data_IF_783935215232
#
_entry.id   IF_783935215232
#
_cell.length_a   1.000
_cell.length_b   1.000
_cell.length_c   1.000
_cell.angle_alpha   90.00
_cell.angle_beta   90.00
_cell.angle_gamma   90.00
#
_symmetry.space_group_name_H-M   'P 1'
#
loop_
_entity.id
_entity.type
_entity.pdbx_description
1 polymer ?
#
# COMPACT_ATOMS: atom_id res chain seq x y z
N UNK A 1 35.89 79.97 -15.40
CA UNK A 1 36.61 78.83 -15.85
C UNK A 1 36.27 77.67 -15.85
N UNK A 2 35.73 77.33 -16.84
CA UNK A 2 35.66 76.05 -17.24
C UNK A 2 35.82 74.48 -15.82
N UNK A 3 34.87 74.18 -15.19
CA UNK A 3 34.98 73.19 -15.05
C UNK A 3 33.73 72.06 -15.66
N UNK A 4 34.26 71.14 -17.13
CA UNK A 4 33.67 70.45 -18.23
C UNK A 4 33.49 69.12 -17.31
N UNK A 5 32.03 68.70 -17.19
CA UNK A 5 31.61 67.37 -17.28
C UNK A 5 32.79 65.87 -17.49
N UNK A 6 32.53 65.21 -16.52
CA UNK A 6 32.78 64.52 -16.71
C UNK A 6 31.36 63.10 -16.17
N UNK A 7 30.30 62.95 -16.61
CA UNK A 7 29.70 61.82 -16.42
C UNK A 7 28.72 61.45 -17.83
N UNK A 8 29.64 60.59 -17.79
CA UNK A 8 29.56 59.43 -19.44
C UNK A 8 30.05 58.22 -19.01
N UNK A 9 29.17 56.89 -18.76
CA UNK A 9 29.35 55.87 -18.42
C UNK A 9 29.24 55.17 -16.69
N UNK A 10 27.99 54.87 -16.33
CA UNK A 10 27.39 54.07 -15.64
C UNK A 10 25.95 53.86 -15.80
N UNK A 11 25.53 53.37 -16.72
CA UNK A 11 24.43 52.93 -17.40
C UNK A 11 24.60 51.59 -18.10
N UNK A 12 24.92 50.62 -18.35
CA UNK A 12 25.18 49.72 -19.15
C UNK A 12 25.10 48.08 -18.33
N UNK A 13 23.85 47.75 -17.01
CA UNK A 13 24.13 46.62 -16.72
C UNK A 13 22.48 46.76 -16.47
N UNK A 14 21.74 46.45 -17.57
CA UNK A 14 19.90 46.27 -17.17
C UNK A 14 19.57 44.85 -18.34
N UNK A 15 20.83 44.23 -17.22
CA UNK A 15 20.50 42.36 -17.55
C UNK A 15 18.68 42.24 -17.12
N UNK A 16 17.89 42.67 -17.51
CA UNK A 16 16.55 42.95 -17.60
C UNK A 16 16.44 41.54 -18.78
N UNK A 17 15.83 40.53 -18.72
CA UNK A 17 15.70 39.47 -19.33
C UNK A 17 14.74 40.30 -20.59
N UNK A 18 15.02 40.63 -21.59
CA UNK A 18 13.52 41.52 -22.09
C UNK A 18 12.84 40.63 -22.87
N UNK A 19 11.30 40.52 -21.76
CA UNK A 19 10.16 39.16 -22.34
C UNK A 19 9.74 39.47 -23.78
N UNK A 20 9.95 40.58 -24.25
CA UNK A 20 9.45 41.01 -25.68
C UNK A 20 10.82 40.15 -26.74
N UNK A 21 12.23 39.62 -26.00
CA UNK A 21 13.09 39.19 -27.08
C UNK A 21 12.74 38.09 -26.96
N UNK A 22 12.43 37.28 -25.89
CA UNK A 22 11.96 36.08 -25.31
C UNK A 22 10.91 35.47 -26.21
N UNK A 23 9.79 36.07 -26.27
CA UNK A 23 8.78 36.06 -27.04
C UNK A 23 8.72 35.94 -28.59
N UNK A 24 9.60 36.91 -29.11
CA UNK A 24 9.83 36.52 -30.71
C UNK A 24 10.94 35.03 -31.00
N UNK A 25 11.79 34.95 -30.33
CA UNK A 25 12.58 33.79 -29.87
C UNK A 25 11.88 32.29 -30.06
N UNK A 26 10.78 32.54 -29.12
CA UNK A 26 9.45 31.56 -29.42
C UNK A 26 8.83 31.85 -30.43
N UNK A 27 8.37 32.56 -31.55
CA UNK A 27 8.02 32.64 -32.55
C UNK A 27 8.55 32.43 -33.52
N UNK A 28 9.98 32.54 -33.80
CA UNK A 28 10.56 31.99 -34.50
C UNK A 28 11.15 31.01 -34.77
N UNK A 29 11.38 30.16 -33.12
CA UNK A 29 11.54 29.06 -32.71
C UNK A 29 10.44 27.72 -32.64
N UNK A 30 9.24 28.28 -33.09
CA UNK A 30 8.24 27.49 -33.42
C UNK A 30 7.90 26.18 -34.29
N UNK A 31 8.78 26.06 -34.93
CA UNK A 31 9.09 24.41 -36.08
C UNK A 31 9.94 23.88 -35.34
N UNK A 32 10.77 24.28 -34.04
CA UNK A 32 11.77 23.42 -33.00
C UNK A 32 10.61 22.92 -32.03
N UNK A 33 10.15 24.02 -31.41
CA UNK A 33 9.35 23.38 -30.23
C UNK A 33 8.39 22.54 -30.81
N UNK A 34 7.89 22.44 -31.93
CA UNK A 34 6.82 21.70 -32.44
C UNK A 34 6.76 20.72 -32.42
N UNK A 35 8.22 20.20 -33.35
CA UNK A 35 9.05 18.89 -33.72
C UNK A 35 9.47 18.24 -32.34
N UNK A 36 10.35 18.74 -31.53
CA UNK A 36 10.70 18.34 -30.50
C UNK A 36 9.66 18.01 -29.68
N UNK A 37 8.66 18.52 -29.53
CA UNK A 37 7.31 18.88 -28.79
C UNK A 37 6.70 16.95 -29.10
N UNK A 38 6.21 16.96 -30.82
CA UNK A 38 5.70 15.92 -31.10
C UNK A 38 6.73 14.91 -30.88
N UNK A 39 7.98 14.86 -30.97
CA UNK A 39 8.76 13.58 -31.04
C UNK A 39 9.04 13.25 -29.24
N UNK A 40 8.60 13.50 -28.21
CA UNK A 40 8.70 13.62 -27.04
C UNK A 40 7.37 12.78 -26.46
N UNK A 41 6.73 13.41 -27.08
CA UNK A 41 4.95 12.87 -26.88
C UNK A 41 4.82 11.83 -27.72
N UNK A 42 5.35 11.41 -28.48
CA UNK A 42 5.15 10.38 -29.56
C UNK A 42 5.77 9.07 -29.15
N UNK A 43 7.18 9.59 -27.85
CA UNK A 43 8.13 8.56 -27.61
C UNK A 43 6.72 8.40 -26.13
N UNK A 44 6.78 9.20 -25.37
CA UNK A 44 5.62 8.93 -24.03
C UNK A 44 4.27 8.01 -24.79
N UNK A 45 3.82 8.16 -25.61
CA UNK A 45 2.62 7.84 -25.96
C UNK A 45 2.66 6.41 -25.70
N UNK A 46 3.81 5.89 -26.89
CA UNK A 46 4.76 4.63 -27.32
C UNK A 46 4.85 3.96 -25.86
N UNK A 47 5.63 4.34 -25.22
CA UNK A 47 5.98 3.88 -23.66
C UNK A 47 4.50 3.57 -23.37
N UNK A 48 3.56 4.57 -23.23
CA UNK A 48 2.52 4.14 -22.49
C UNK A 48 1.57 3.12 -22.70
N UNK A 49 1.96 2.56 -23.96
CA UNK A 49 1.12 1.73 -24.59
C UNK A 49 1.86 -0.12 -23.88
N UNK A 50 2.55 0.13 -24.26
CA UNK A 50 4.09 -1.05 -23.64
C UNK A 50 3.72 -1.66 -22.29
N UNK A 51 3.30 -0.23 -21.21
CA UNK A 51 2.71 -0.83 -20.10
C UNK A 51 1.78 -1.82 -19.76
N UNK A 52 1.86 -2.87 -18.62
CA UNK A 52 0.95 -4.07 -18.76
C UNK A 52 0.01 -3.38 -17.67
N UNK A 53 -1.19 -3.75 -18.05
CA UNK A 53 -2.45 -3.21 -17.39
C UNK A 53 -2.47 -3.88 -16.00
N UNK A 54 -2.52 -3.03 -15.00
CA UNK A 54 -2.71 -3.77 -13.41
C UNK A 54 -4.12 -3.48 -13.30
N UNK A 55 -5.12 -4.02 -12.62
CA UNK A 55 -6.15 -3.97 -11.96
C UNK A 55 -6.12 -4.21 -10.16
N UNK A 56 -6.48 -3.22 -9.76
CA UNK A 56 -6.81 -2.93 -8.23
C UNK A 56 -8.12 -3.42 -7.68
N UNK A 57 -7.98 -4.53 -6.59
CA UNK A 57 -9.41 -5.10 -6.29
C UNK A 57 -9.27 -4.63 -4.72
N UNK A 58 -10.21 -3.72 -4.41
CA UNK A 58 -10.49 -2.96 -3.09
C UNK A 58 -11.72 -3.99 -1.85
N UNK A 59 -11.12 -3.74 -0.74
CA UNK A 59 -12.48 -4.16 0.05
C UNK A 59 -12.11 -2.91 1.69
N UNK A 60 -13.30 -2.38 1.61
CA UNK A 60 -13.80 -1.45 2.86
C UNK A 60 -14.01 -2.55 4.09
N UNK A 61 -13.12 -2.32 4.76
CA UNK A 61 -13.32 -3.05 5.89
C UNK A 61 -13.56 -2.26 7.34
N UNK A 62 -14.34 -2.35 8.31
CA UNK A 62 -14.67 -1.99 9.80
C UNK A 62 -13.99 -2.60 10.49
N UNK A 63 -13.52 -2.16 11.65
CA UNK A 63 -13.32 -2.50 12.69
C UNK A 63 -14.02 -3.13 13.57
N UNK A 64 -14.26 -4.82 14.03
CA UNK A 64 -14.56 -5.20 14.64
C UNK A 64 -14.91 -4.93 16.30
N UNK A 65 -15.19 -3.78 17.00
CA UNK A 65 -15.48 -3.83 18.17
C UNK A 65 -15.49 -4.91 19.01
N UNK A 66 -14.76 -5.03 19.89
CA UNK A 66 -14.65 -6.06 20.86
C UNK A 66 -15.68 -5.88 22.18
N UNK A 67 -16.34 -4.61 21.99
CA UNK A 67 -16.58 -3.39 23.31
C UNK A 67 -18.22 -4.06 23.25
N UNK A 68 -19.26 -4.87 22.73
CA UNK A 68 -20.27 -5.52 22.81
C UNK A 68 -20.72 -6.43 23.62
N UNK A 69 -19.79 -6.81 24.76
CA UNK A 69 -20.04 -8.08 25.42
C UNK A 69 -19.68 -7.49 27.39
N UNK A 70 -18.91 -7.01 27.82
CA UNK A 70 -18.54 -6.84 29.28
C UNK A 70 -17.78 -5.47 29.50
N UNK A 71 -17.47 -4.62 28.90
CA UNK A 71 -16.57 -3.52 28.64
C UNK A 71 -18.03 -2.36 28.79
N UNK A 72 -19.23 -2.64 29.04
CA UNK A 72 -20.45 -2.18 28.71
C UNK A 72 -21.01 -2.02 30.56
N UNK A 73 -20.67 -3.56 30.84
CA UNK A 73 -20.82 -3.51 32.65
C UNK A 73 -19.69 -2.71 33.48
N UNK A 74 -18.54 -3.42 32.81
CA UNK A 74 -16.88 -2.48 33.89
C UNK A 74 -17.37 -1.47 33.54
N UNK A 75 -17.82 -0.31 32.67
CA UNK A 75 -17.99 1.41 32.57
C UNK A 75 -18.48 1.37 33.92
N UNK A 76 -19.75 0.76 34.40
CA UNK A 76 -20.26 1.25 35.65
C UNK A 76 -19.56 0.97 36.40
N UNK A 77 -18.83 -0.06 36.76
CA UNK A 77 -18.12 -0.25 38.05
C UNK A 77 -16.56 0.10 37.88
N UNK A 78 -16.16 1.17 37.21
CA UNK A 78 -15.08 1.80 36.61
C UNK A 78 -14.42 2.56 37.93
N UNK A 79 -15.44 3.77 38.17
CA UNK A 79 -15.63 4.31 39.25
C UNK A 79 -15.17 3.83 40.86
N UNK A 80 -15.27 2.45 41.10
CA UNK A 80 -14.96 1.70 41.90
C UNK A 80 -13.58 0.98 42.10
N UNK A 81 -13.20 0.99 40.81
CA UNK A 81 -11.93 0.50 40.26
C UNK A 81 -10.71 1.17 40.49
N UNK A 82 -11.39 2.30 40.10
CA UNK A 82 -9.83 3.45 40.16
C UNK A 82 -10.10 4.08 41.66
N UNK A 83 -11.03 3.86 42.39
CA UNK A 83 -11.06 4.27 44.60
C UNK A 83 -10.41 3.19 44.92
N UNK A 84 -10.20 1.81 43.95
CA UNK A 84 -9.17 0.70 44.59
C UNK A 84 -7.96 0.87 43.82
N UNK A 85 -7.09 1.90 43.50
CA UNK A 85 -5.82 1.91 42.54
C UNK A 85 -5.74 1.14 41.57
N UNK A 86 -7.02 0.24 40.94
CA UNK A 86 -6.66 -0.85 40.07
C UNK A 86 -6.62 -0.07 38.70
N UNK A 87 -5.81 0.68 37.66
CA UNK A 87 -5.72 0.90 36.26
C UNK A 87 -6.21 0.13 35.84
N UNK A 88 -7.78 0.25 35.01
CA UNK A 88 -8.22 -0.37 33.93
C UNK A 88 -6.88 0.07 32.76
N UNK A 89 -6.76 -0.68 31.90
CA UNK A 89 -6.57 -0.82 30.39
C UNK A 89 -7.29 0.27 29.75
N UNK A 90 -6.96 1.42 29.22
CA UNK A 90 -8.00 1.96 28.52
C UNK A 90 -8.08 1.36 26.87
N UNK A 91 -9.27 1.27 26.51
CA UNK A 91 -9.86 0.51 25.32
C UNK A 91 -9.22 0.85 24.27
N UNK A 92 -8.64 2.00 23.82
CA UNK A 92 -8.60 2.31 22.21
C UNK A 92 -6.99 2.41 22.01
N UNK A 93 -5.87 1.81 22.87
CA UNK A 93 -4.62 1.71 22.37
C UNK A 93 -4.11 -0.14 22.54
N UNK A 94 -4.61 -0.62 22.77
CA UNK A 94 -4.44 -2.29 22.14
C UNK A 94 -5.37 -3.28 21.74
N UNK A 95 -6.72 -2.26 20.73
CA UNK A 95 -7.11 -3.12 20.21
C UNK A 95 -6.90 -4.52 18.63
N UNK A 96 -7.17 -5.12 18.91
CA UNK A 96 -6.95 -5.93 17.89
C UNK A 96 -6.89 -5.79 16.55
N UNK A 97 -7.84 -4.93 16.49
CA UNK A 97 -7.87 -3.77 14.77
C UNK A 97 -6.50 -3.04 14.65
N UNK A 98 -5.92 -2.41 15.97
CA UNK A 98 -4.75 -2.02 15.84
C UNK A 98 -2.95 -3.10 15.26
N UNK A 99 -3.26 -3.69 16.15
CA UNK A 99 -2.03 -5.14 16.27
C UNK A 99 -2.77 -5.96 15.02
N UNK A 100 -3.61 -5.92 14.32
CA UNK A 100 -3.65 -6.53 12.83
C UNK A 100 -3.31 -6.10 11.91
N UNK A 101 -3.69 -4.47 11.74
CA UNK A 101 -3.46 -3.31 10.69
C UNK A 101 -1.76 -3.70 10.75
N UNK A 102 -0.64 -3.48 11.93
CA UNK A 102 0.71 -3.73 11.83
C UNK A 102 1.00 -5.02 11.46
N UNK A 103 0.57 -5.67 12.20
CA UNK A 103 0.38 -7.33 11.27
C UNK A 103 0.66 -7.80 9.95
N UNK A 104 -0.48 -7.08 9.17
CA UNK A 104 -0.59 -7.62 7.57
C UNK A 104 0.50 -6.88 6.84
N UNK A 105 1.48 -5.79 7.43
CA UNK A 105 2.17 -5.64 6.86
C UNK A 105 3.56 -6.10 7.29
N UNK A 106 3.59 -7.02 8.15
CA UNK A 106 4.65 -7.60 8.49
C UNK A 106 5.34 -9.22 7.56
N UNK A 107 6.82 -9.17 7.71
CA UNK A 107 7.22 -10.17 7.08
C UNK A 107 6.87 -11.69 7.65
N UNK A 108 6.47 -11.79 9.21
CA UNK A 108 6.25 -12.94 9.47
C UNK A 108 4.61 -13.22 8.92
N UNK A 109 3.77 -12.70 8.97
CA UNK A 109 2.44 -12.82 8.14
C UNK A 109 2.38 -13.11 6.98
N UNK A 110 3.02 -12.10 6.33
CA UNK A 110 3.40 -12.91 4.71
C UNK A 110 3.84 -14.10 4.67
N UNK A 111 5.02 -14.95 5.45
CA UNK A 111 5.73 -15.76 4.90
C UNK A 111 4.27 -16.87 5.68
N UNK A 112 3.92 -16.97 7.16
CA UNK A 112 3.26 -17.91 7.48
C UNK A 112 1.66 -18.00 6.72
N UNK A 113 1.28 -17.01 6.39
CA UNK A 113 -0.59 -17.02 6.12
C UNK A 113 -0.89 -16.86 4.50
N UNK A 114 0.51 -15.74 4.07
CA UNK A 114 0.23 -15.21 2.56
C UNK A 114 0.73 -15.88 1.80
N UNK A 115 2.36 -16.63 1.38
CA UNK A 115 3.13 -16.85 0.44
C UNK A 115 2.72 -18.45 0.49
N UNK A 116 2.14 -18.89 1.14
CA UNK A 116 1.87 -20.74 1.47
C UNK A 116 0.56 -20.94 0.53
N UNK A 117 -0.46 -19.78 0.47
CA UNK A 117 -1.24 -19.57 -0.15
C UNK A 117 -1.82 -19.26 -1.63
N UNK A 118 -0.10 -19.24 -1.94
CA UNK A 118 -0.20 -18.04 -3.58
C UNK A 118 0.70 -18.76 -4.24
N UNK A 119 0.32 -18.63 -5.51
CA UNK A 119 1.81 -19.42 -6.16
C UNK A 119 2.79 -18.55 -6.78
N UNK A 120 4.12 -18.68 -6.13
CA UNK A 120 5.12 -18.02 -6.26
C UNK A 120 5.15 -17.44 -7.70
N UNK A 121 5.05 -18.05 -8.67
CA UNK A 121 5.12 -17.15 -9.92
C UNK A 121 4.36 -16.29 -10.30
N UNK A 122 2.96 -16.16 -9.60
CA UNK A 122 2.18 -15.14 -9.78
C UNK A 122 2.52 -13.75 -9.68
N UNK A 123 2.94 -13.93 -8.69
CA UNK A 123 3.74 -12.68 -7.43
C UNK A 123 4.98 -12.47 -8.06
N UNK A 124 6.11 -13.12 -8.90
CA UNK A 124 7.64 -12.71 -8.66
C UNK A 124 7.66 -12.55 -10.59
N UNK A 125 7.12 -12.99 -11.16
CA UNK A 125 7.56 -13.76 -12.80
C UNK A 125 6.14 -12.98 -13.81
N UNK A 126 5.00 -12.19 -13.48
CA UNK A 126 4.30 -12.26 -14.40
C UNK A 126 4.36 -10.77 -14.90
N UNK A 127 4.26 -11.36 -16.47
CA UNK A 127 4.56 -10.34 -17.23
C UNK A 127 3.76 -9.39 -17.78
N UNK A 128 2.17 -10.28 -18.23
CA UNK A 128 1.40 -9.94 -18.82
C UNK A 128 0.19 -10.52 -18.13
N UNK A 129 -1.26 -10.21 -18.51
CA UNK A 129 -2.60 -10.45 -18.56
C UNK A 129 -3.33 -10.75 -19.56
N UNK A 130 -3.38 -11.87 -20.25
CA UNK A 130 -4.17 -12.14 -21.46
C UNK A 130 -5.82 -12.16 -21.31
N UNK A 131 -6.29 -11.20 -21.72
CA UNK A 131 -7.83 -10.92 -21.59
C UNK A 131 -8.36 -11.60 -22.35
N UNK A 132 -8.10 -12.29 -23.48
CA UNK A 132 -9.03 -13.21 -24.46
C UNK A 132 -8.91 -14.69 -23.67
N UNK A 133 -7.61 -14.66 -23.50
CA UNK A 133 -7.34 -16.37 -23.14
C UNK A 133 -7.98 -16.87 -21.29
N UNK A 134 -8.04 -15.72 -20.46
CA UNK A 134 -7.99 -15.24 -19.49
C UNK A 134 -7.09 -16.26 -18.64
N UNK A 135 -5.50 -16.00 -19.12
CA UNK A 135 -4.31 -16.65 -18.39
C UNK A 135 -3.33 -15.92 -18.32
N UNK A 136 -2.60 -15.62 -17.21
CA UNK A 136 -0.91 -15.27 -16.82
C UNK A 136 -0.22 -15.37 -18.03
N UNK A 137 0.48 -14.29 -18.35
CA UNK A 137 1.91 -14.07 -18.86
C UNK A 137 2.64 -14.21 -18.19
N UNK A 138 4.12 -15.38 -18.35
CA UNK A 138 5.21 -14.91 -17.48
C UNK A 138 6.28 -14.30 -17.87
N UNK A 139 7.10 -13.97 -17.36
CA UNK A 139 8.48 -13.55 -17.86
C UNK A 139 9.54 -14.58 -18.45
N UNK A 140 9.56 -14.75 -19.17
CA UNK A 140 10.92 -16.38 -19.55
C UNK A 140 12.20 -15.61 -19.06
N UNK A 141 12.68 -15.22 -19.09
CA UNK A 141 13.21 -14.64 -18.50
C UNK A 141 13.71 -14.89 -17.12
N UNK A 142 12.41 -15.03 -16.33
CA UNK A 142 12.67 -14.68 -15.00
C UNK A 142 11.94 -16.78 -14.35
N UNK A 143 11.01 -17.60 -15.44
CA UNK A 143 10.54 -18.12 -14.96
C UNK A 143 9.99 -19.00 -16.41
N UNK A 144 10.43 -19.84 -16.39
CA UNK A 144 9.99 -20.60 -17.56
C UNK A 144 8.47 -21.97 -17.14
N UNK A 145 7.64 -21.47 -17.76
CA UNK A 145 6.41 -22.07 -17.00
C UNK A 145 6.42 -23.51 -17.59
N UNK A 146 6.97 -23.78 -18.69
CA UNK A 146 6.64 -25.23 -19.66
C UNK A 146 8.04 -26.60 -18.41
N UNK A 147 8.46 -25.63 -17.81
CA UNK A 147 9.49 -26.99 -17.45
C UNK A 147 9.17 -26.76 -15.85
N UNK A 148 8.72 -25.73 -15.42
CA UNK A 148 8.20 -24.98 -13.98
C UNK A 148 9.14 -24.78 -13.21
N UNK A 149 10.42 -24.33 -13.57
CA UNK A 149 12.07 -23.85 -13.56
C UNK A 149 12.19 -22.34 -13.36
N UNK A 150 13.25 -21.97 -12.53
CA UNK A 150 13.35 -20.79 -11.96
C UNK A 150 14.76 -20.26 -12.80
N UNK A 151 14.80 -19.68 -13.63
CA UNK A 151 15.66 -19.18 -14.87
C UNK A 151 16.82 -18.20 -14.96
N UNK A 152 15.99 -17.18 -13.68
CA UNK A 152 16.38 -15.75 -13.11
C UNK A 152 17.99 -15.87 -12.83
N UNK A 153 18.40 -15.02 -13.33
CA UNK A 153 19.78 -14.45 -13.18
C UNK A 153 19.44 -13.55 -11.64
N UNK A 154 20.72 -14.24 -10.67
CA UNK A 154 20.89 -13.81 -8.90
C UNK A 154 22.28 -13.84 -9.05
N UNK A 155 22.43 -12.56 -7.75
CA UNK A 155 23.67 -12.50 -7.20
C UNK A 155 23.39 -12.84 -6.07
N UNK A 156 24.30 -13.49 -5.07
CA UNK A 156 24.54 -13.55 -3.51
C UNK A 156 24.34 -12.27 -3.12
N UNK A 157 23.39 -12.29 -1.79
CA UNK A 157 22.44 -13.28 -1.00
C UNK A 157 21.29 -13.88 -1.46
N UNK A 158 20.96 -13.40 -3.01
CA UNK A 158 20.09 -14.01 -3.46
C UNK A 158 19.77 -15.62 -3.97
N UNK A 159 19.20 -16.14 -4.19
CA UNK A 159 18.86 -17.46 -4.71
C UNK A 159 18.17 -17.39 -6.29
N UNK A 160 18.39 -18.75 -6.93
CA UNK A 160 17.60 -19.05 -8.36
C UNK A 160 16.02 -18.65 -7.71
N UNK A 161 15.29 -19.46 -7.03
CA UNK A 161 14.27 -19.43 -5.90
C UNK A 161 14.07 -18.32 -5.40
N UNK A 162 13.15 -17.48 -5.38
CA UNK A 162 12.88 -16.16 -4.86
C UNK A 162 12.99 -16.60 -3.11
N UNK A 163 13.56 -15.73 -2.42
CA UNK A 163 13.10 -15.84 -1.27
C UNK A 163 12.10 -15.22 -0.38
N UNK A 164 11.32 -15.67 1.13
CA UNK A 164 10.66 -15.21 1.47
C UNK A 164 11.04 -13.49 1.65
N UNK A 165 11.75 -13.15 2.07
CA UNK A 165 12.22 -11.93 1.75
C UNK A 165 12.14 -10.80 0.93
N UNK A 166 12.57 -12.01 -0.31
CA UNK A 166 12.47 -11.19 -1.95
C UNK A 166 10.95 -10.61 -2.05
N UNK A 167 10.41 -11.60 -1.76
CA UNK A 167 8.59 -12.07 -2.06
C UNK A 167 7.38 -10.65 -1.58
N UNK A 168 8.56 -10.58 -0.11
CA UNK A 168 7.56 -9.79 0.96
C UNK A 168 7.74 -8.33 0.41
N UNK A 169 9.37 -8.19 -0.17
CA UNK A 169 9.36 -6.71 -0.52
C UNK A 169 8.63 -6.27 -1.73
N UNK A 170 8.72 -7.24 -2.50
CA UNK A 170 7.65 -7.16 -3.79
C UNK A 170 5.99 -6.79 -3.47
N UNK A 171 5.46 -8.07 -2.76
CA UNK A 171 4.42 -8.01 -2.03
C UNK A 171 3.81 -6.50 -1.42
N UNK A 172 4.54 -6.00 -0.77
CA UNK A 172 4.18 -4.86 -0.31
C UNK A 172 4.62 -3.42 -1.00
N UNK A 173 5.54 -3.83 -1.53
CA UNK A 173 5.59 -2.26 -2.71
C UNK A 173 4.64 -2.02 -4.14
N UNK A 174 4.45 -3.36 -4.76
CA UNK A 174 3.81 -3.72 -5.51
C UNK A 174 2.35 -4.18 -5.40
N UNK A 175 1.90 -4.51 -4.79
CA UNK A 175 0.76 -5.62 -4.84
C UNK A 175 -0.41 -4.84 -3.60
N UNK A 176 0.33 -5.10 -2.48
CA UNK A 176 -0.83 -4.88 -1.32
C UNK A 176 -0.59 -3.03 -1.21
N UNK A 177 -1.71 -2.63 -0.67
CA UNK A 177 -2.07 -1.43 -0.11
C UNK A 177 -3.42 -1.06 0.75
N UNK A 178 -2.79 -0.83 2.19
CA UNK A 178 -3.52 0.13 3.27
C UNK A 178 -3.98 0.85 3.46
N UNK A 179 -5.11 1.83 3.46
CA UNK A 179 -5.29 3.35 3.62
C UNK A 179 -6.36 3.10 4.42
N UNK A 180 -5.86 3.83 5.84
CA UNK A 180 -7.19 4.02 6.96
C UNK A 180 -7.83 5.81 6.46
N UNK A 181 -9.18 5.94 6.75
CA UNK A 181 -9.56 6.94 7.07
C UNK A 181 -9.28 7.52 8.33
N UNK A 182 -8.78 8.30 8.94
CA UNK A 182 -8.31 8.85 10.22
C UNK A 182 -9.89 9.33 10.87
N UNK A 183 -10.99 9.56 10.32
CA UNK A 183 -12.30 10.51 10.47
C UNK A 183 -13.48 9.25 10.82
N UNK A 184 -12.91 8.17 10.44
CA UNK A 184 -14.42 6.65 10.43
C UNK A 184 -13.48 5.80 10.95
N UNK A 185 -12.09 5.76 11.03
CA UNK A 185 -11.46 4.80 11.24
C UNK A 185 -11.42 3.14 10.31
N UNK A 186 -12.00 3.26 9.27
CA UNK A 186 -12.27 2.26 8.00
C UNK A 186 -11.02 2.02 7.70
N UNK A 187 -10.86 0.78 7.21
CA UNK A 187 -9.60 0.36 6.42
C UNK A 187 -9.57 0.05 4.95
N UNK A 188 -9.34 0.77 4.08
CA UNK A 188 -9.30 0.39 2.69
C UNK A 188 -8.01 -0.73 2.73
N UNK A 189 -8.34 -1.36 2.30
CA UNK A 189 -7.69 -3.25 1.82
C UNK A 189 -7.40 -3.03 0.28
N UNK A 190 -6.47 -3.20 -0.23
CA UNK A 190 -6.48 -3.05 -1.85
C UNK A 190 -5.44 -3.52 -2.31
N UNK A 191 -5.39 -4.72 -3.14
CA UNK A 191 -4.34 -5.37 -3.87
C UNK A 191 -4.10 -5.27 -5.43
N UNK A 192 -3.11 -4.64 -6.11
CA UNK A 192 -2.89 -4.65 -7.06
C UNK A 192 -2.11 -5.95 -7.66
N UNK A 193 -2.83 -6.04 -9.02
CA UNK A 193 -2.23 -7.74 -9.79
C UNK A 193 -2.44 -7.77 -11.49
N UNK A 194 -1.49 -8.25 -12.26
CA UNK A 194 -2.31 -7.71 -13.53
C UNK A 194 -3.31 -8.55 -14.52
N UNK A 195 -3.65 -9.35 -12.86
CA UNK A 195 -5.16 -10.26 -13.41
C UNK A 195 -6.22 -9.62 -12.35
N UNK A 196 -7.25 -9.45 -12.90
CA UNK A 196 -8.52 -8.87 -12.05
C UNK A 196 -8.93 -10.10 -10.81
N UNK A 197 -8.56 -11.52 -11.31
CA UNK A 197 -8.84 -12.28 -10.61
C UNK A 197 -8.10 -12.46 -9.33
N UNK A 198 -6.90 -12.40 -9.58
CA UNK A 198 -5.72 -12.85 -8.56
C UNK A 198 -6.06 -11.52 -7.68
N UNK A 199 -5.94 -10.12 -8.39
CA UNK A 199 -5.96 -9.03 -6.99
C UNK A 199 -7.51 -9.47 -6.54
N UNK A 200 -8.55 -9.75 -6.66
CA UNK A 200 -9.47 -10.13 -5.66
C UNK A 200 -9.48 -11.09 -4.99
N UNK A 201 -9.17 -12.96 -5.41
CA UNK A 201 -8.80 -13.47 -4.64
C UNK A 201 -7.56 -13.51 -3.69
N UNK A 202 -6.40 -12.48 -3.36
CA UNK A 202 -5.54 -12.22 -3.16
C UNK A 202 -6.16 -11.29 -1.80
N UNK A 203 -7.02 -10.50 -2.33
CA UNK A 203 -7.77 -9.57 -1.14
C UNK A 203 -8.43 -9.94 -0.05
N UNK A 204 -9.41 -11.03 -0.75
CA UNK A 204 -10.01 -12.06 0.18
C UNK A 204 -9.12 -12.93 0.98
N UNK A 205 -8.03 -13.67 0.63
CA UNK A 205 -6.94 -13.97 1.27
C UNK A 205 -6.05 -13.14 2.39
N UNK A 206 -6.15 -12.11 2.23
CA UNK A 206 -5.75 -11.37 3.19
C UNK A 206 -6.37 -10.94 4.74
N UNK A 207 -7.72 -10.51 3.78
CA UNK A 207 -8.53 -10.79 4.82
C UNK A 207 -9.01 -12.07 5.56
N UNK A 208 -9.09 -12.97 5.07
CA UNK A 208 -9.39 -14.26 5.66
C UNK A 208 -8.59 -14.61 6.73
N UNK A 209 -7.40 -14.30 6.09
CA UNK A 209 -5.69 -14.77 6.93
C UNK A 209 -5.64 -14.22 8.38
N UNK A 210 -6.02 -12.85 7.75
CA UNK A 210 -5.97 -11.88 9.37
C UNK A 210 -6.54 -12.00 10.35
N UNK A 211 -8.08 -12.25 9.89
CA UNK A 211 -9.46 -12.36 10.78
C UNK A 211 -8.94 -14.02 11.31
N UNK A 212 -8.40 -14.87 10.67
CA UNK A 212 -8.35 -16.62 11.19
C UNK A 212 -7.41 -16.30 12.15
N UNK A 213 -6.05 -15.76 12.39
CA UNK A 213 -5.39 -15.46 12.65
C UNK A 213 -5.08 -14.91 14.20
N UNK A 214 -6.11 -14.01 14.23
CA UNK A 214 -6.26 -13.50 15.16
C UNK A 214 -7.37 -14.24 15.81
N UNK A 215 -8.10 -14.69 15.70
CA UNK A 215 -9.64 -15.48 16.27
C UNK A 215 -8.66 -16.64 16.43
N UNK A 216 -8.05 -17.52 16.05
CA UNK A 216 -7.05 -18.60 16.85
C UNK A 216 -6.59 -18.29 17.95
N UNK A 217 -5.52 -17.15 17.53
CA UNK A 217 -4.60 -17.03 18.77
C UNK A 217 -5.47 -16.61 19.94
N UNK A 218 -6.69 -15.68 19.85
CA UNK A 218 -7.39 -15.54 20.86
C UNK A 218 -8.49 -16.66 22.18
N UNK A 219 -8.85 -17.60 20.88
CA UNK A 219 -9.11 -18.61 20.86
C UNK A 219 -8.25 -19.57 22.15
N UNK A 220 -6.98 -19.83 21.50
CA UNK A 220 -6.46 -20.46 22.45
C UNK A 220 -5.90 -20.12 23.67
N UNK A 221 -5.63 -18.74 24.09
CA UNK A 221 -5.39 -17.97 24.69
C UNK A 221 -6.68 -18.03 26.02
N UNK A 222 -7.56 -18.11 25.59
CA UNK A 222 -8.81 -18.26 26.30
C UNK A 222 -8.91 -20.11 26.71
N UNK A 223 -8.68 -21.03 25.71
CA UNK A 223 -8.62 -22.33 26.02
C UNK A 223 -8.16 -22.96 27.20
N UNK A 224 -6.76 -21.91 27.09
CA UNK A 224 -5.55 -22.43 28.39
C UNK A 224 -5.78 -21.57 29.35
N UNK A 225 -6.59 -20.66 29.40
CA UNK A 225 -6.99 -19.96 30.37
C UNK A 225 -8.04 -20.68 31.59
N UNK A 226 -8.87 -21.26 30.19
CA UNK A 226 -9.81 -22.40 30.91
C UNK A 226 -9.31 -23.33 31.68
N UNK A 227 -8.96 -23.79 31.20
CA UNK A 227 -8.13 -25.47 31.78
C UNK A 227 -6.83 -24.95 32.94
N UNK A 228 -6.58 -23.64 32.88
CA UNK A 228 -5.78 -23.47 34.15
C UNK A 228 -6.73 -22.82 35.29
N UNK A 229 -8.07 -22.60 35.11
CA UNK A 229 -8.55 -21.77 35.74
C UNK A 229 -9.52 -23.56 37.02
N UNK A 230 -9.99 -24.11 35.94
CA UNK A 230 -10.54 -25.32 36.06
C UNK A 230 -9.71 -26.49 37.25
N UNK A 231 -8.32 -26.26 36.73
CA UNK A 231 -7.01 -26.97 37.57
C UNK A 231 -7.31 -26.16 39.02
N UNK A 232 -7.41 -24.42 38.69
CA UNK A 232 -7.08 -23.85 40.48
C UNK A 232 -7.91 -24.24 41.29
N UNK A 233 -9.63 -24.19 40.71
CA UNK A 233 -10.82 -24.55 41.71
C UNK A 233 -11.13 -25.79 41.97
N UNK A 234 -9.91 -26.73 40.81
CA UNK A 234 -10.14 -28.48 42.15
C UNK A 234 -8.87 -28.54 42.90
N UNK A 235 -8.13 -27.49 43.02
CA UNK A 235 -7.14 -27.49 44.21
C UNK A 235 -7.45 -26.68 45.24
N UNK A 236 -8.00 -25.57 45.14
CA UNK A 236 -8.39 -24.84 45.66
C UNK A 236 -9.06 -25.17 46.90
N UNK A 237 -9.10 -25.24 48.44
CA UNK A 237 -9.69 -25.18 49.36
C UNK A 237 -11.07 -24.11 50.44
N UNK A 238 -10.27 -22.95 49.88
CA UNK A 238 -11.04 -22.10 50.70
C UNK A 238 -12.17 -21.45 49.59
N UNK A 239 -13.75 -21.32 50.15
CA UNK A 239 -14.99 -20.90 50.04
C UNK A 239 -14.60 -19.73 48.49
N UNK A 240 -14.59 -18.85 49.32
CA UNK A 240 -14.45 -17.75 48.98
C UNK A 240 -13.42 -17.07 47.38
N UNK A 241 -12.39 -17.87 47.46
CA UNK A 241 -11.22 -18.25 46.35
C UNK A 241 -11.91 -18.96 45.43
N UNK A 242 -12.81 -19.61 46.03
CA UNK A 242 -12.97 -20.83 44.52
C UNK A 242 -14.01 -20.08 44.10
N UNK A 243 -15.12 -18.86 44.40
CA UNK A 243 -15.78 -18.78 43.74
C UNK A 243 -15.80 -17.35 42.89
N UNK A 244 -14.33 -16.57 43.68
CA UNK A 244 -13.93 -15.86 42.95
C UNK A 244 -13.68 -16.25 41.23
N UNK A 245 -12.13 -18.11 41.39
CA UNK A 245 -11.91 -18.02 40.06
C UNK A 245 -13.24 -19.23 39.61
N UNK A 246 -14.66 -19.47 39.85
CA UNK A 246 -15.59 -19.71 38.91
C UNK A 246 -16.02 -18.75 38.60
N UNK A 247 -15.83 -17.40 38.77
CA UNK A 247 -16.63 -15.97 38.33
C UNK A 247 -15.59 -15.83 36.71
N UNK A 248 -14.28 -15.90 37.07
CA UNK A 248 -13.37 -15.76 36.55
C UNK A 248 -13.18 -16.63 35.23
N UNK A 249 -13.58 -18.46 35.38
CA UNK A 249 -13.96 -19.21 34.37
C UNK A 249 -15.23 -18.57 33.56
N UNK A 250 -16.35 -18.25 34.11
CA UNK A 250 -17.32 -18.15 33.36
C UNK A 250 -17.03 -17.04 32.74
N UNK A 251 -16.71 -15.97 32.97
CA UNK A 251 -15.69 -15.15 31.94
C UNK A 251 -15.25 -15.20 30.66
N UNK A 252 -14.43 -16.70 30.99
CA UNK A 252 -13.35 -16.92 29.89
C UNK A 252 -14.30 -17.97 28.95
N UNK A 253 -15.43 -18.42 29.75
CA UNK A 253 -16.50 -19.67 28.86
C UNK A 253 -16.96 -18.42 28.28
N UNK A 254 -17.82 -17.54 28.62
CA UNK A 254 -18.88 -16.15 28.10
C UNK A 254 -17.53 -15.70 26.28
N UNK A 255 -16.18 -15.30 26.77
CA UNK A 255 -15.55 -15.31 25.75
C UNK A 255 -15.08 -15.99 24.91
N UNK A 256 -14.98 -17.25 25.31
CA UNK A 256 -14.65 -18.15 24.37
C UNK A 256 -15.71 -18.46 23.43
N UNK A 257 -17.04 -18.66 24.09
CA UNK A 257 -18.21 -18.66 22.96
C UNK A 257 -18.41 -17.33 22.28
N UNK A 258 -18.17 -16.24 22.81
CA UNK A 258 -18.45 -15.20 21.63
C UNK A 258 -17.20 -15.27 20.36
N UNK A 259 -16.09 -15.94 20.89
CA UNK A 259 -15.03 -15.96 19.27
C UNK A 259 -15.58 -17.06 18.73
N UNK A 260 -16.33 -18.15 19.03
CA UNK A 260 -16.75 -19.03 17.99
C UNK A 260 -17.43 -18.80 17.73
N UNK A 261 -18.59 -17.82 18.18
CA UNK A 261 -20.34 -17.73 17.52
C UNK A 261 -20.03 -16.28 16.23
N UNK A 262 -18.80 -15.66 16.26
CA UNK A 262 -18.17 -14.58 15.36
C UNK A 262 -17.67 -15.00 14.21
N UNK A 263 -18.44 -14.82 13.13
CA UNK A 263 -18.18 -15.00 11.28
C UNK A 263 -16.86 -14.12 11.37
N UNK A 264 -16.59 -13.01 11.53
CA UNK A 264 -15.37 -12.03 11.19
C UNK A 264 -14.99 -11.60 12.26
N UNK A 265 -13.54 -11.39 12.74
CA UNK A 265 -13.27 -11.49 14.44
C UNK A 265 -12.51 -10.42 14.39
N UNK A 266 -11.89 -9.48 13.48
CA UNK A 266 -10.96 -8.27 13.45
C UNK A 266 -11.47 -7.36 12.45
N UNK A 267 -11.95 -7.87 11.84
CA UNK A 267 -12.19 -6.77 10.68
C UNK A 267 -13.71 -7.63 9.93
N UNK A 268 -14.52 -6.82 9.58
CA UNK A 268 -15.85 -6.68 8.37
C UNK A 268 -15.70 -6.07 7.73
N UNK A 269 -16.75 -6.67 6.34
CA UNK A 269 -16.62 -5.99 5.45
C UNK A 269 -17.83 -5.15 5.44
N UNK A 270 -17.24 -3.79 5.00
CA UNK A 270 -18.48 -2.80 4.55
C UNK A 270 -18.96 -2.96 2.38
N UNK A 271 -17.91 -3.02 2.30
CA UNK A 271 -17.62 -3.51 0.71
C UNK A 271 -16.53 -4.46 0.60
N UNK A 272 -17.19 -5.51 0.10
CA UNK A 272 -16.42 -6.76 -0.17
C UNK A 272 -15.42 -6.54 -1.69
N UNK A 273 -14.30 -7.01 -1.83
CA UNK A 273 -13.45 -6.88 -2.95
C UNK A 273 -14.34 -7.58 -3.91
N UNK A 274 -14.14 -6.67 -4.82
CA UNK A 274 -15.11 -7.41 -6.73
C UNK A 274 -14.10 -7.44 -7.68
N UNK A 275 -14.44 -8.34 -8.71
CA UNK A 275 -13.39 -8.34 -9.62
C UNK A 275 -13.41 -7.25 -10.67
N UNK A 276 -12.52 -6.39 -10.97
CA UNK A 276 -12.54 -4.86 -11.40
C UNK A 276 -12.46 -5.37 -13.03
N UNK A 277 -13.33 -4.60 -13.80
CA UNK A 277 -12.97 -4.84 -15.41
C UNK A 277 -12.63 -3.93 -15.82
N UNK A 278 -12.48 -2.73 -15.19
CA UNK A 278 -11.53 -1.38 -15.53
C UNK A 278 -10.02 -1.48 -14.65
N UNK A 279 -8.74 -1.26 -15.87
CA UNK A 279 -7.54 -1.32 -15.53
C UNK A 279 -7.31 0.05 -14.65
N UNK A 280 -6.81 0.05 -13.13
CA UNK A 280 -6.29 1.21 -12.45
C UNK A 280 -4.89 1.75 -12.94
N UNK A 281 -4.14 0.86 -13.54
CA UNK A 281 -2.77 1.66 -14.03
C UNK A 281 -2.68 0.96 -15.19
N UNK A 282 -1.62 1.35 -15.92
CA UNK A 282 -1.26 2.70 -16.05
C UNK A 282 -2.04 4.00 -16.07
N UNK A 283 -2.29 5.16 -15.64
CA UNK A 283 -2.95 6.16 -16.63
C UNK A 283 -2.44 7.13 -17.47
N UNK A 284 -2.79 6.50 -18.68
CA UNK A 284 -2.43 6.61 -19.98
C UNK A 284 -2.36 8.45 -20.33
N UNK A 285 -3.39 8.64 -19.63
CA UNK A 285 -3.79 9.99 -20.07
C UNK A 285 -3.07 11.06 -19.30
N UNK A 286 -2.51 10.62 -18.32
CA UNK A 286 -1.59 11.60 -17.39
C UNK A 286 0.23 11.58 -17.80
N UNK A 287 0.43 10.36 -18.31
CA UNK A 287 1.94 10.03 -19.12
C UNK A 287 1.67 10.65 -20.02
N UNK A 288 1.16 11.24 -20.97
CA UNK A 288 0.66 11.50 -22.38
C UNK A 288 0.53 13.29 -22.33
N UNK A 289 -0.04 13.58 -21.12
CA UNK A 289 -0.35 14.90 -20.47
C UNK A 289 1.52 15.46 -20.33
N UNK A 290 1.68 14.69 -18.62
CA UNK A 290 3.51 14.77 -18.69
C UNK A 290 4.63 14.86 -19.65
N UNK A 291 4.37 14.02 -20.74
CA UNK A 291 5.37 13.78 -21.92
C UNK A 291 5.25 14.70 -22.28
N UNK A 292 4.03 15.86 -22.86
CA UNK A 292 3.59 16.91 -23.59
C UNK A 292 4.44 17.75 -22.88
N UNK A 293 4.23 17.97 -21.62
CA UNK A 293 5.01 19.20 -20.54
C UNK A 293 6.05 18.99 -20.94
N UNK A 294 7.31 17.68 -20.72
CA UNK A 294 8.10 17.93 -20.52
C UNK A 294 8.91 18.21 -22.16
N UNK A 295 8.48 17.48 -23.05
CA UNK A 295 8.39 18.35 -24.67
C UNK A 295 8.19 19.26 -24.94
N UNK A 296 7.06 20.27 -24.66
CA UNK A 296 7.55 21.80 -24.62
C UNK A 296 8.95 22.72 -23.39
N UNK A 297 9.14 22.22 -22.43
CA UNK A 297 9.78 22.95 -21.64
C UNK A 297 11.08 22.36 -22.81
N UNK A 298 11.66 21.17 -22.82
CA UNK A 298 12.67 20.99 -23.21
C UNK A 298 13.07 21.42 -24.92
N UNK A 299 11.43 21.48 -25.47
CA UNK A 299 11.96 22.54 -26.75
C UNK A 299 12.46 23.73 -26.82
N UNK A 300 11.71 24.47 -26.07
CA UNK A 300 11.84 25.71 -25.34
C UNK A 300 13.34 26.02 -24.96
N UNK A 301 14.23 25.33 -24.15
CA UNK A 301 15.27 25.70 -23.77
C UNK A 301 16.27 25.30 -25.37
N UNK A 302 15.72 24.25 -26.21
CA UNK A 302 16.95 23.46 -27.18
C UNK A 302 16.63 25.40 -28.24
N UNK A 303 15.31 26.24 -28.30
CA UNK A 303 15.42 26.89 -29.23
C UNK A 303 16.29 28.40 -28.71
N UNK A 304 16.16 28.40 -27.01
CA UNK A 304 16.86 29.23 -26.49
C UNK A 304 18.19 29.15 -26.74
N UNK A 305 18.65 27.59 -26.46
CA UNK A 305 19.76 27.72 -26.76
C UNK A 305 20.74 27.88 -28.28
N UNK A 306 19.57 27.48 -28.98
CA UNK A 306 20.16 27.51 -30.10
C UNK A 306 19.97 28.99 -31.02
N UNK A 307 19.38 29.84 -30.46
CA UNK A 307 19.26 31.37 -30.50
C UNK A 307 20.45 32.49 -30.11
N UNK A 308 20.30 32.37 -29.04
CA UNK A 308 21.66 32.91 -28.05
C UNK A 308 22.92 32.07 -28.43
N UNK A 309 23.51 30.39 -28.31
CA UNK A 309 24.61 29.53 -28.86
C UNK A 309 25.37 30.30 -30.05
N UNK A 310 24.20 30.30 -30.98
CA UNK A 310 24.64 30.84 -32.74
C UNK A 310 25.03 32.36 -32.51
N UNK A 311 24.25 33.02 -31.50
CA UNK A 311 24.69 34.67 -31.42
C UNK A 311 25.96 34.88 -31.25
N UNK A 312 27.00 34.16 -30.39
CA UNK A 312 27.76 34.11 -29.60
C UNK A 312 29.10 33.74 -30.44
N UNK A 313 28.91 32.59 -31.67
CA UNK A 313 30.08 32.29 -32.79
C UNK A 313 29.75 33.36 -33.97
N UNK A 314 28.75 34.29 -34.41
CA UNK A 314 28.88 35.60 -35.17
C UNK A 314 29.36 36.44 -34.75
N UNK A 315 29.87 36.70 -33.08
CA UNK A 315 30.34 37.79 -32.94
C UNK A 315 32.12 37.91 -32.38
#
# INVERSE_FOLDING_TARGET
>A
MQEQNNNKHLNDFDDGIDVGELFRVLVLGKWIILSVTTIIFIIGFTYSLLLPNIYESKALLVPVSSSNGISGSLKNYGGLAGLAGISLPSPDDNSNSVKAKNKLISLSFFQNNILKNIYLPDLMAVKSWNFKTKKLVYDESIYDKNSDVWVRNYYYPQKQIPSSQESFEKFITEHLSLSEDNKTGFLTLSIKHQSPFIAKQWTELVFNEINTLYKEKDKSESEIAVDYLNKQISITVLSEIKQVLAELLQEEIQKLTLIEARQFYVFDYIDPPEIMEKESEPNRVLICILSALLGLVLSVVIALLKHYGFKEKLA
#
